data_IF_403059961831
#
_entry.id   IF_403059961831
#
_cell.length_a   1.000
_cell.length_b   1.000
_cell.length_c   1.000
_cell.angle_alpha   90.00
_cell.angle_beta   90.00
_cell.angle_gamma   90.00
#
_symmetry.space_group_name_H-M   'P 1'
#
loop_
_entity.id
_entity.type
_entity.pdbx_description
1 polymer ?
#
# COMPACT_ATOMS: atom_id res chain seq x y z
N UNK A 1 -5.01 40.37 57.63
CA UNK A 1 -5.89 40.32 57.55
C UNK A 1 -6.32 38.71 56.44
N UNK A 2 -6.86 37.93 56.46
CA UNK A 2 -6.58 36.43 55.88
C UNK A 2 -7.63 36.53 54.65
N UNK A 3 -6.65 36.00 53.07
CA UNK A 3 -7.51 35.47 52.38
C UNK A 3 -8.37 34.09 52.78
N UNK A 4 -9.48 34.47 51.58
CA UNK A 4 -10.49 33.37 51.45
C UNK A 4 -10.80 33.20 49.68
N UNK A 5 -10.51 32.22 48.95
CA UNK A 5 -10.76 31.90 47.97
C UNK A 5 -12.15 31.25 47.44
N UNK A 6 -12.58 31.57 46.41
CA UNK A 6 -14.13 30.83 45.89
C UNK A 6 -14.15 29.42 45.76
N UNK A 7 -14.87 29.09 46.11
CA UNK A 7 -15.15 27.66 45.60
C UNK A 7 -15.84 27.05 44.35
N UNK A 8 -15.19 25.99 43.66
CA UNK A 8 -16.02 25.33 42.83
C UNK A 8 -17.15 24.63 42.76
N UNK A 9 -18.30 25.22 42.23
CA UNK A 9 -19.56 24.68 42.17
C UNK A 9 -19.62 23.60 41.29
N UNK A 10 -19.54 22.87 41.56
CA UNK A 10 -20.16 20.91 40.73
C UNK A 10 -21.64 20.65 40.91
N UNK A 11 -22.23 21.35 39.40
CA UNK A 11 -23.62 20.86 39.26
C UNK A 11 -23.63 19.35 38.28
N UNK A 12 -24.18 19.08 39.23
CA UNK A 12 -24.74 17.10 38.37
C UNK A 12 -25.87 17.60 37.17
N UNK A 13 -25.52 16.52 36.22
CA UNK A 13 -26.77 16.78 35.14
C UNK A 13 -27.75 16.42 35.17
N UNK A 14 -28.90 16.90 35.40
CA UNK A 14 -30.55 16.07 35.21
C UNK A 14 -30.52 15.43 33.92
N UNK A 15 -30.88 14.09 33.87
CA UNK A 15 -31.75 13.45 33.58
C UNK A 15 -33.14 13.54 33.04
N UNK A 16 -33.61 14.55 32.29
CA UNK A 16 -35.09 14.33 31.52
C UNK A 16 -34.90 13.72 30.14
N UNK A 17 -35.40 11.95 30.23
CA UNK A 17 -35.77 11.32 29.54
C UNK A 17 -37.44 12.08 28.77
N UNK A 18 -36.92 12.37 27.59
CA UNK A 18 -37.74 12.95 26.70
C UNK A 18 -38.14 11.77 25.72
N UNK A 19 -39.64 11.11 25.25
CA UNK A 19 -39.86 10.14 24.56
C UNK A 19 -39.65 11.28 22.91
N UNK A 20 -38.59 10.50 22.12
CA UNK A 20 -38.03 10.93 21.34
C UNK A 20 -38.63 10.14 19.93
N UNK A 21 -39.46 10.93 19.07
CA UNK A 21 -39.97 10.45 17.81
C UNK A 21 -38.62 9.57 17.29
N UNK A 22 -39.58 8.45 16.35
CA UNK A 22 -38.15 7.49 15.73
C UNK A 22 -37.54 8.62 14.01
N UNK A 23 -38.75 9.73 14.02
CA UNK A 23 -37.80 10.73 12.99
C UNK A 23 -36.81 11.70 13.49
N UNK A 24 -36.55 12.17 14.71
CA UNK A 24 -35.13 12.76 15.16
C UNK A 24 -34.22 11.64 15.84
N UNK A 25 -34.43 10.43 15.15
CA UNK A 25 -33.20 9.42 15.25
C UNK A 25 -32.81 9.69 13.95
N UNK A 26 -33.45 9.33 13.27
CA UNK A 26 -33.16 9.02 11.63
C UNK A 26 -32.21 10.37 11.16
N UNK A 27 -32.90 11.49 11.76
CA UNK A 27 -32.27 12.32 11.22
C UNK A 27 -30.58 13.14 11.88
N UNK A 28 -30.65 12.57 12.90
CA UNK A 28 -29.60 12.51 13.84
C UNK A 28 -28.28 11.75 13.72
N UNK A 29 -28.91 10.00 13.34
CA UNK A 29 -28.27 9.23 12.32
C UNK A 29 -27.61 9.76 10.79
N UNK A 30 -28.39 10.04 10.32
CA UNK A 30 -28.07 10.61 8.88
C UNK A 30 -27.04 11.91 9.05
N UNK A 31 -27.20 12.71 9.85
CA UNK A 31 -26.19 14.07 10.25
C UNK A 31 -24.81 13.37 10.46
N UNK A 32 -24.84 12.19 11.93
CA UNK A 32 -23.66 11.79 12.07
C UNK A 32 -23.30 10.98 11.03
N UNK A 33 -23.61 10.46 10.00
CA UNK A 33 -23.15 9.36 9.17
C UNK A 33 -22.58 10.23 8.04
N UNK A 34 -22.98 11.55 8.14
CA UNK A 34 -22.62 12.60 6.98
C UNK A 34 -21.23 12.96 7.35
N UNK A 35 -20.84 13.39 8.73
CA UNK A 35 -20.37 14.03 9.37
C UNK A 35 -18.52 13.40 9.98
N UNK A 36 -19.13 11.65 8.91
CA UNK A 36 -17.67 10.95 8.61
C UNK A 36 -17.50 10.85 7.25
N UNK A 37 -17.95 11.85 6.33
CA UNK A 37 -17.13 11.68 5.10
C UNK A 37 -16.07 12.95 5.14
N UNK A 38 -16.50 14.17 5.57
CA UNK A 38 -15.38 15.01 5.53
C UNK A 38 -15.40 15.86 7.10
N UNK A 39 -14.47 16.80 6.62
CA UNK A 39 -14.09 17.47 7.87
C UNK A 39 -14.08 19.11 7.74
N UNK A 40 -14.82 19.93 8.65
CA UNK A 40 -14.83 21.46 8.46
C UNK A 40 -13.22 21.90 8.57
N UNK A 41 -12.86 22.49 7.87
CA UNK A 41 -11.77 23.30 7.60
C UNK A 41 -11.72 24.87 8.31
N UNK A 42 -12.61 25.25 7.58
CA UNK A 42 -13.05 26.86 8.33
C UNK A 42 -14.70 26.82 8.15
N UNK A 43 -15.37 28.03 8.91
CA UNK A 43 -16.37 28.63 8.57
C UNK A 43 -16.98 28.08 6.85
N UNK A 44 -18.00 27.62 6.23
CA UNK A 44 -18.20 27.55 4.96
C UNK A 44 -17.39 26.27 4.55
N UNK A 45 -16.68 26.01 5.16
CA UNK A 45 -15.25 24.87 4.44
C UNK A 45 -15.59 23.52 4.65
N UNK A 46 -15.25 22.58 3.95
CA UNK A 46 -15.11 21.11 3.78
C UNK A 46 -14.27 20.82 3.43
N UNK A 47 -13.08 19.34 3.98
CA UNK A 47 -11.96 18.56 3.16
C UNK A 47 -12.99 17.34 3.07
N UNK A 48 -13.35 16.72 1.83
CA UNK A 48 -13.93 15.31 1.79
C UNK A 48 -12.97 14.31 1.97
N UNK A 49 -13.20 13.32 2.33
CA UNK A 49 -12.04 12.17 2.91
C UNK A 49 -11.61 11.93 1.57
N UNK A 50 -10.56 11.50 1.14
CA UNK A 50 -10.07 10.96 -0.49
C UNK A 50 -8.60 10.60 0.26
N UNK A 51 -8.07 9.85 -0.80
CA UNK A 51 -6.90 9.25 -0.73
C UNK A 51 -5.86 9.60 -1.94
N UNK A 52 -4.47 9.58 -1.72
CA UNK A 52 -3.47 9.87 -2.83
C UNK A 52 -2.55 8.97 -3.44
N UNK A 53 -2.56 8.36 -4.64
CA UNK A 53 -1.52 7.01 -5.01
C UNK A 53 -1.03 7.48 -5.81
N UNK A 54 0.06 7.41 -5.86
CA UNK A 54 1.22 7.65 -6.45
C UNK A 54 1.56 6.85 -7.31
N UNK A 55 2.13 6.13 -8.45
CA UNK A 55 2.58 5.22 -9.02
C UNK A 55 4.14 5.17 -9.48
N UNK A 56 4.98 4.65 -8.73
CA UNK A 56 6.46 4.74 -9.81
C UNK A 56 6.60 3.94 -10.71
N UNK A 57 6.94 3.91 -12.22
CA UNK A 57 7.41 3.16 -12.95
C UNK A 57 9.40 2.99 -12.59
N UNK A 58 9.79 1.94 -12.16
CA UNK A 58 11.43 1.67 -12.32
C UNK A 58 11.28 0.32 -12.76
N UNK A 59 12.06 0.53 -13.78
CA UNK A 59 13.12 0.35 -14.91
C UNK A 59 14.19 0.01 -14.42
N UNK A 60 14.88 -1.55 -13.89
CA UNK A 60 15.98 -1.47 -13.27
C UNK A 60 17.29 -2.62 -13.32
N UNK A 61 18.28 -1.56 -14.12
CA UNK A 61 18.90 -2.48 -14.83
C UNK A 61 20.31 -2.07 -13.75
N UNK A 62 19.92 -3.21 -12.78
CA UNK A 62 21.82 -3.42 -11.61
C UNK A 62 22.61 -4.20 -12.28
N UNK A 63 24.18 -3.34 -12.85
CA UNK A 63 24.65 -3.83 -13.62
C UNK A 63 24.48 -4.71 -14.86
N UNK A 64 23.37 -4.56 -15.64
CA UNK A 64 22.79 -5.35 -16.68
C UNK A 64 21.96 -5.40 -16.47
N UNK A 65 20.71 -6.07 -17.27
CA UNK A 65 19.24 -6.24 -17.29
C UNK A 65 19.14 -7.52 -17.03
N UNK A 66 19.80 -8.02 -16.37
CA UNK A 66 19.64 -9.77 -16.33
C UNK A 66 19.61 -9.48 -14.67
N UNK A 67 18.26 -9.44 -14.16
CA UNK A 67 17.99 -8.72 -12.60
C UNK A 67 17.13 -10.09 -12.02
N UNK A 68 17.36 -10.21 -10.77
CA UNK A 68 15.99 -11.05 -10.19
C UNK A 68 15.27 -10.35 -8.77
N UNK A 69 14.28 -10.42 -8.48
CA UNK A 69 13.43 -9.91 -7.16
C UNK A 69 13.65 -11.30 -6.33
N UNK A 70 13.97 -10.77 -5.04
CA UNK A 70 14.44 -10.74 -3.81
C UNK A 70 13.41 -11.08 -2.87
N UNK A 71 12.73 -11.77 -1.80
CA UNK A 71 12.06 -11.07 -0.95
C UNK A 71 13.40 -11.64 0.38
N UNK A 72 13.87 -11.29 1.26
CA UNK A 72 14.76 -11.37 2.07
C UNK A 72 13.62 -11.41 3.70
N UNK A 73 12.74 -12.34 3.40
CA UNK A 73 11.72 -12.49 5.29
C UNK A 73 12.81 -12.60 6.28
N UNK A 74 12.20 -12.28 7.29
CA UNK A 74 12.60 -12.20 8.61
C UNK A 74 11.85 -13.16 9.79
N UNK A 75 12.48 -14.06 10.27
CA UNK A 75 11.74 -15.34 10.50
C UNK A 75 12.41 -15.41 11.78
N UNK A 76 11.00 -16.14 12.63
CA UNK A 76 11.99 -15.87 14.03
C UNK A 76 11.95 -17.42 14.55
N UNK A 77 13.19 -17.96 14.80
CA UNK A 77 13.72 -19.30 15.18
C UNK A 77 13.88 -20.05 16.88
N UNK A 78 13.07 -20.49 17.46
CA UNK A 78 13.20 -20.88 18.59
C UNK A 78 14.16 -21.37 18.66
N UNK A 79 14.80 -21.87 19.88
CA UNK A 79 16.05 -22.29 20.65
C UNK A 79 15.71 -23.12 21.90
N UNK A 80 16.27 -24.33 22.04
CA UNK A 80 16.12 -25.25 22.96
C UNK A 80 17.81 -25.23 23.81
N UNK A 81 18.77 -24.89 22.82
CA UNK A 81 19.92 -25.14 23.20
C UNK A 81 20.98 -24.15 23.64
N UNK A 82 20.17 -23.17 23.81
CA UNK A 82 20.94 -22.04 24.25
C UNK A 82 19.82 -21.01 25.65
N UNK A 83 20.64 -20.44 26.49
CA UNK A 83 20.22 -19.74 27.32
C UNK A 83 18.74 -18.73 26.22
N UNK A 84 19.22 -18.60 25.54
CA UNK A 84 18.08 -17.36 24.72
C UNK A 84 16.82 -18.36 24.30
N UNK A 85 16.19 -17.93 24.38
CA UNK A 85 14.75 -19.16 24.12
C UNK A 85 14.33 -18.60 22.49
N UNK A 86 15.05 -17.64 21.54
CA UNK A 86 14.84 -17.70 20.08
C UNK A 86 15.78 -16.74 19.33
N UNK A 87 15.91 -16.61 18.17
CA UNK A 87 16.49 -15.84 17.54
C UNK A 87 15.73 -15.42 16.16
N UNK A 88 16.45 -14.69 15.12
CA UNK A 88 15.76 -14.03 13.94
C UNK A 88 16.67 -14.55 13.16
N UNK A 89 16.74 -14.97 11.74
CA UNK A 89 17.43 -15.33 10.49
C UNK A 89 16.36 -14.73 9.35
N UNK A 90 17.26 -14.21 8.25
CA UNK A 90 16.83 -14.34 6.83
C UNK A 90 16.76 -15.40 6.17
N UNK A 91 15.81 -15.51 5.65
CA UNK A 91 14.90 -16.25 4.97
C UNK A 91 15.40 -15.59 3.03
N UNK A 92 15.89 -16.21 2.34
CA UNK A 92 15.80 -15.45 0.99
C UNK A 92 15.01 -16.53 0.21
N UNK A 93 13.96 -15.49 -0.85
CA UNK A 93 13.20 -16.51 -1.97
C UNK A 93 13.11 -15.27 -3.11
N UNK A 94 13.86 -15.95 -4.21
CA UNK A 94 13.81 -15.27 -5.59
C UNK A 94 12.10 -15.58 -6.24
N UNK A 95 11.59 -14.54 -6.60
CA UNK A 95 10.64 -14.87 -7.16
C UNK A 95 10.90 -15.07 -8.74
N UNK A 96 9.88 -16.63 -9.34
CA UNK A 96 10.08 -16.90 -10.32
C UNK A 96 9.30 -16.23 -11.28
N UNK A 97 8.12 -15.70 -10.70
CA UNK A 97 7.01 -14.97 -11.86
C UNK A 97 6.76 -13.85 -10.99
N UNK A 98 5.87 -12.83 -11.97
CA UNK A 98 5.22 -11.29 -11.33
C UNK A 98 4.31 -11.87 -10.43
N UNK A 99 3.88 -13.06 -10.30
CA UNK A 99 2.35 -13.82 -9.18
C UNK A 99 3.75 -13.56 -8.02
N UNK A 100 4.47 -14.13 -7.79
CA UNK A 100 5.32 -14.48 -6.72
C UNK A 100 5.85 -13.08 -6.27
N UNK A 101 6.22 -11.84 -7.34
CA UNK A 101 6.66 -10.58 -6.71
C UNK A 101 5.70 -9.51 -6.04
N UNK A 102 4.40 -10.09 -6.28
CA UNK A 102 3.20 -9.33 -5.48
C UNK A 102 3.65 -9.37 -4.34
N UNK A 103 3.60 -8.05 -3.85
CA UNK A 103 3.66 -7.47 -2.27
C UNK A 103 2.57 -7.05 -1.27
N UNK A 104 1.79 -7.64 -0.37
CA UNK A 104 1.15 -6.32 0.17
C UNK A 104 2.03 -6.25 1.37
N UNK A 105 2.79 -5.00 1.52
CA UNK A 105 3.75 -4.77 2.54
C UNK A 105 3.37 -4.74 3.81
N UNK A 106 2.10 -4.86 4.29
CA UNK A 106 1.38 -4.87 6.00
C UNK A 106 1.73 -6.62 6.34
N UNK A 107 1.71 -7.69 5.83
CA UNK A 107 1.86 -8.49 5.90
C UNK A 107 2.89 -9.77 6.80
N UNK A 108 4.10 -9.22 5.71
CA UNK A 108 5.43 -10.04 6.57
C UNK A 108 6.41 -8.55 6.48
N UNK A 109 7.36 -8.92 7.92
CA UNK A 109 8.48 -8.60 8.06
C UNK A 109 10.04 -9.15 6.56
N UNK A 110 9.96 -8.53 5.56
CA UNK A 110 10.38 -8.47 4.21
C UNK A 110 11.50 -7.45 4.02
N UNK A 111 12.47 -8.16 4.19
CA UNK A 111 13.47 -6.21 2.49
C UNK A 111 13.32 -7.09 1.38
N UNK A 112 12.64 -6.46 0.56
CA UNK A 112 12.40 -6.57 -1.18
C UNK A 112 14.16 -5.81 -1.77
N UNK A 113 14.54 -6.58 -2.56
CA UNK A 113 15.69 -6.63 -3.27
C UNK A 113 15.36 -6.91 -4.69
N UNK A 114 15.98 -6.20 -5.58
CA UNK A 114 16.34 -6.44 -6.93
C UNK A 114 17.84 -6.74 -7.00
N UNK A 115 18.71 -7.66 -7.42
CA UNK A 115 19.60 -7.99 -7.45
C UNK A 115 20.41 -8.74 -8.50
N UNK A 116 21.30 -8.71 -8.89
CA UNK A 116 21.90 -9.36 -10.28
C UNK A 116 22.60 -10.90 -9.28
N UNK A 117 22.27 -11.96 -9.50
CA UNK A 117 22.07 -13.20 -8.87
C UNK A 117 23.78 -13.98 -9.52
N UNK A 118 24.16 -13.77 -10.66
CA UNK A 118 25.46 -13.90 -11.80
C UNK A 118 26.39 -13.29 -11.50
N UNK A 119 26.70 -11.72 -10.46
CA UNK A 119 27.73 -11.16 -10.11
C UNK A 119 27.82 -10.97 -8.49
N UNK A 120 28.65 -11.33 -8.16
CA UNK A 120 29.51 -11.06 -6.79
C UNK A 120 30.48 -9.79 -6.43
N UNK A 121 30.11 -9.36 -5.26
CA UNK A 121 31.04 -8.42 -4.19
C UNK A 121 31.98 -8.85 -4.16
N UNK A 122 33.12 -8.65 -3.82
CA UNK A 122 34.37 -9.05 -3.04
C UNK A 122 34.17 -9.91 -2.24
N UNK A 123 33.75 -9.85 -1.16
CA UNK A 123 33.09 -10.29 0.03
C UNK A 123 31.92 -11.73 -0.25
N UNK A 124 31.60 -11.88 -1.97
CA UNK A 124 30.84 -13.08 -1.95
C UNK A 124 29.23 -12.97 -1.90
N UNK A 125 28.71 -11.73 -1.91
CA UNK A 125 27.34 -11.17 -1.75
C UNK A 125 26.65 -10.96 -3.39
N UNK A 126 25.48 -10.92 -3.17
CA UNK A 126 25.19 -10.13 -4.82
C UNK A 126 24.90 -9.08 -4.70
N UNK A 127 24.84 -8.74 -6.13
CA UNK A 127 24.74 -7.11 -6.33
C UNK A 127 23.87 -6.49 -6.22
N UNK A 128 23.38 -5.37 -5.64
CA UNK A 128 21.87 -5.02 -5.64
C UNK A 128 21.30 -4.00 -4.73
N UNK A 129 20.30 -3.17 -5.43
CA UNK A 129 19.52 -2.47 -4.16
C UNK A 129 18.51 -2.72 -3.61
N UNK A 130 18.25 -2.40 -2.47
CA UNK A 130 17.06 -2.49 -1.81
C UNK A 130 15.63 -1.26 -2.48
N UNK A 131 14.75 -2.11 -2.23
CA UNK A 131 13.69 -0.77 -2.02
C UNK A 131 13.25 -0.56 -0.42
N UNK A 132 12.81 0.20 0.23
CA UNK A 132 12.74 0.77 1.21
C UNK A 132 11.41 1.30 0.97
N UNK A 133 10.06 0.79 1.50
CA UNK A 133 8.70 1.57 1.84
C UNK A 133 8.77 2.45 2.83
N UNK A 134 7.89 3.65 2.82
CA UNK A 134 7.07 4.22 3.54
C UNK A 134 5.89 3.09 4.22
N UNK A 135 4.98 3.93 5.06
CA UNK A 135 3.73 3.39 5.01
C UNK A 135 2.89 2.79 4.12
N UNK A 136 2.39 1.99 4.01
CA UNK A 136 1.96 1.73 2.29
C UNK A 136 0.52 2.22 2.49
N UNK A 137 -0.07 2.73 1.65
CA UNK A 137 -1.42 2.96 1.64
C UNK A 137 -2.02 1.93 0.74
N UNK A 138 -3.75 1.64 1.43
CA UNK A 138 -4.45 0.49 0.45
C UNK A 138 -5.88 1.01 -0.14
N UNK A 139 -5.87 0.79 -1.10
CA UNK A 139 -7.35 1.28 -1.26
C UNK A 139 -8.52 1.01 -0.34
N UNK A 140 -9.59 1.62 -0.11
CA UNK A 140 -10.54 1.20 0.52
C UNK A 140 -11.54 0.49 -0.02
N UNK A 141 -11.74 1.12 -1.62
CA UNK A 141 -12.67 0.79 -1.76
C UNK A 141 -12.94 -0.46 -2.91
N UNK A 142 -14.62 -0.97 -3.06
CA UNK A 142 -14.27 -2.39 -2.95
C UNK A 142 -13.97 -2.59 -5.17
N UNK A 143 -13.66 -3.96 -4.69
CA UNK A 143 -12.78 -4.28 -6.23
C UNK A 143 -13.83 -3.76 -7.52
N UNK A 144 -15.17 -4.26 -7.40
CA UNK A 144 -16.41 -4.24 -8.30
C UNK A 144 -16.58 -2.65 -8.80
N UNK A 145 -16.33 -1.40 -7.62
CA UNK A 145 -16.36 -0.06 -8.27
C UNK A 145 -16.03 0.33 -9.27
N UNK A 146 -16.44 1.19 -9.80
CA UNK A 146 -15.94 1.85 -11.17
C UNK A 146 -14.51 2.35 -11.03
N UNK A 147 -14.48 3.68 -10.04
CA UNK A 147 -12.84 4.08 -9.78
C UNK A 147 -12.25 3.24 -9.26
N UNK A 148 -12.59 1.84 -8.54
CA UNK A 148 -11.29 0.67 -8.32
C UNK A 148 -11.09 0.06 -9.09
N UNK A 149 -11.86 -0.11 -10.38
CA UNK A 149 -11.60 -0.94 -11.15
C UNK A 149 -10.61 0.08 -12.53
N UNK A 150 -11.22 1.16 -13.03
CA UNK A 150 -10.23 2.08 -13.70
C UNK A 150 -8.84 2.09 -13.01
N UNK A 151 -8.62 1.92 -11.72
CA UNK A 151 -7.58 2.62 -10.70
C UNK A 151 -6.67 0.76 -10.40
N UNK A 152 -7.19 -0.08 -10.63
CA UNK A 152 -7.20 -1.22 -10.21
C UNK A 152 -5.13 -1.71 -10.00
N UNK A 153 -4.48 -1.11 -10.97
CA UNK A 153 -2.90 -0.71 -10.33
C UNK A 153 -2.80 -0.45 -8.90
N UNK A 154 -3.35 -0.16 -8.19
CA UNK A 154 -3.22 0.46 -6.79
C UNK A 154 -3.91 -0.21 -5.41
N UNK A 155 -4.55 -1.53 -6.50
CA UNK A 155 -4.44 -2.76 -5.24
C UNK A 155 -3.61 -4.14 -5.84
N UNK A 156 -3.09 -4.33 -7.16
CA UNK A 156 -2.18 -5.48 -7.81
C UNK A 156 -2.22 -5.79 -9.06
N UNK A 157 -1.32 -6.45 -9.02
CA UNK A 157 -0.62 -6.91 -10.75
C UNK A 157 -0.18 -8.06 -11.32
N UNK A 158 -0.65 -9.02 -12.09
CA UNK A 158 -0.35 -10.43 -12.57
C UNK A 158 0.69 -10.87 -13.58
N UNK A 159 0.74 -11.98 -13.88
CA UNK A 159 1.68 -12.99 -14.14
C UNK A 159 2.36 -13.51 -14.81
N UNK A 160 3.79 -13.10 -15.30
CA UNK A 160 4.75 -13.39 -16.56
C UNK A 160 6.13 -14.03 -15.52
N UNK A 161 7.11 -15.12 -15.90
CA UNK A 161 8.15 -14.98 -15.66
C UNK A 161 9.34 -14.30 -15.39
N UNK A 162 10.02 -13.88 -14.46
CA UNK A 162 10.92 -12.54 -14.03
C UNK A 162 11.85 -12.99 -13.73
N UNK A 163 12.37 -13.82 -13.74
CA UNK A 163 14.05 -14.69 -13.10
C UNK A 163 14.94 -14.91 -14.15
N UNK A 164 15.71 -13.64 -14.08
CA UNK A 164 17.00 -13.36 -14.79
C UNK A 164 16.38 -12.68 -16.07
N UNK A 165 15.61 -11.96 -15.75
CA UNK A 165 15.05 -10.77 -16.60
C UNK A 165 15.18 -9.24 -16.46
N UNK A 166 15.04 -7.92 -17.24
CA UNK A 166 14.78 -7.05 -17.03
C UNK A 166 13.40 -6.78 -15.89
N UNK A 167 13.82 -6.31 -15.29
CA UNK A 167 12.96 -5.81 -13.86
C UNK A 167 12.06 -4.66 -13.96
N UNK A 168 10.98 -4.72 -14.65
CA UNK A 168 10.09 -3.14 -14.55
C UNK A 168 9.20 -3.12 -12.89
N UNK A 169 10.08 -2.69 -11.84
CA UNK A 169 9.12 -2.67 -11.14
C UNK A 169 7.75 -1.42 -10.76
N UNK A 170 6.67 -1.62 -10.27
CA UNK A 170 5.77 -0.76 -10.15
C UNK A 170 5.57 -1.01 -8.92
N UNK A 171 5.96 0.46 -7.97
CA UNK A 171 5.91 0.68 -6.60
C UNK A 171 4.30 2.00 -6.80
N UNK A 172 3.33 1.61 -6.04
CA UNK A 172 2.18 2.77 -5.72
C UNK A 172 2.54 2.78 -4.48
N UNK A 173 2.92 4.19 -4.19
CA UNK A 173 3.16 4.83 -2.85
C UNK A 173 2.27 5.90 -2.45
N UNK A 174 1.20 6.21 -1.16
CA UNK A 174 0.60 7.14 -0.96
C UNK A 174 1.67 8.36 -0.79
N UNK A 175 1.40 9.22 -1.51
CA UNK A 175 2.43 10.56 -0.84
C UNK A 175 1.65 11.73 -0.91
N UNK A 176 1.83 13.35 -1.11
CA UNK A 176 1.78 14.58 -1.48
C UNK A 176 2.75 15.05 -2.57
N UNK A 177 2.64 15.53 -3.81
CA UNK A 177 3.53 15.96 -4.57
C UNK A 177 3.60 15.48 -6.23
N UNK A 178 3.48 16.16 -7.60
CA UNK A 178 3.58 15.86 -8.35
C UNK A 178 4.40 15.46 -9.34
N UNK A 179 4.59 14.41 -10.09
CA UNK A 179 6.42 13.78 -11.31
C UNK A 179 4.94 13.80 -12.11
N UNK A 180 6.00 13.97 -13.28
CA UNK A 180 5.16 13.95 -14.89
C UNK A 180 5.61 12.28 -15.06
N UNK A 181 5.14 12.41 -15.86
CA UNK A 181 5.18 10.46 -16.33
C UNK A 181 4.80 9.82 -17.57
N UNK A 182 6.32 9.29 -18.04
CA UNK A 182 5.81 7.93 -19.03
C UNK A 182 5.83 7.06 -18.70
N UNK A 183 4.94 6.38 -19.58
CA UNK A 183 4.44 5.34 -19.46
C UNK A 183 3.33 4.91 -18.42
N UNK A 184 1.84 5.19 -18.38
CA UNK A 184 0.86 5.08 -18.29
C UNK A 184 0.06 3.93 -17.26
N UNK A 185 0.03 3.90 -15.91
CA UNK A 185 -0.43 2.73 -15.50
C UNK A 185 -2.08 2.63 -15.06
N UNK A 186 -2.78 3.09 -15.82
CA UNK A 186 -4.20 3.38 -16.02
C UNK A 186 -4.72 2.82 -17.36
N UNK A 187 -3.60 2.75 -18.25
CA UNK A 187 -4.04 2.95 -19.65
C UNK A 187 -3.39 3.99 -20.47
N UNK A 188 -3.72 3.79 -21.95
CA UNK A 188 -3.00 5.55 -22.29
C UNK A 188 -3.80 6.37 -22.08
N UNK A 189 -5.59 5.85 -22.22
CA UNK A 189 -6.41 6.89 -22.02
C UNK A 189 -7.03 6.86 -20.84
N UNK A 190 -6.90 7.92 -19.83
CA UNK A 190 -7.26 7.50 -18.55
C UNK A 190 -8.79 8.26 -18.30
N UNK A 191 -9.18 9.70 -19.25
CA UNK A 191 -10.19 9.70 -19.07
C UNK A 191 -11.13 9.01 -19.61
N UNK A 192 -12.31 8.70 -18.87
CA UNK A 192 -13.71 7.76 -18.73
C UNK A 192 -13.50 6.49 -19.57
N UNK A 193 -12.01 6.21 -18.98
CA UNK A 193 -11.49 4.67 -19.16
C UNK A 193 -12.37 3.80 -18.61
N UNK A 194 -12.61 2.73 -19.36
CA UNK A 194 -13.82 1.58 -18.48
C UNK A 194 -12.93 0.33 -17.89
N UNK A 195 -11.44 0.51 -17.55
CA UNK A 195 -10.44 -0.26 -16.65
C UNK A 195 -9.98 -1.53 -17.94
N UNK A 196 -10.13 -1.42 -19.02
CA UNK A 196 -10.14 -2.61 -19.79
C UNK A 196 -8.50 -2.46 -20.80
N UNK A 197 -7.81 -1.19 -19.98
CA UNK A 197 -6.81 -0.93 -20.25
C UNK A 197 -5.56 -0.47 -19.00
N UNK A 198 -3.94 -0.75 -19.47
CA UNK A 198 -3.20 -0.26 -18.18
C UNK A 198 -2.80 -1.52 -17.49
N UNK A 199 -1.97 -1.23 -16.60
CA UNK A 199 -1.43 -2.29 -15.73
C UNK A 199 -1.78 -3.67 -15.33
N UNK A 200 -2.53 -3.75 -14.64
CA UNK A 200 -3.20 -4.49 -14.01
C UNK A 200 -4.01 -5.64 -15.49
N UNK A 201 -4.40 -4.45 -16.47
CA UNK A 201 -4.88 -5.58 -17.67
C UNK A 201 -3.33 -5.87 -18.65
N UNK A 202 -2.30 -5.42 -18.60
CA UNK A 202 -0.97 -6.08 -19.81
C UNK A 202 -0.16 -6.86 -18.31
N UNK A 203 0.01 -6.75 -17.37
CA UNK A 203 -0.03 -7.98 -16.47
C UNK A 203 -0.99 -9.25 -16.80
N UNK A 204 -2.04 -9.78 -17.04
CA UNK A 204 -2.86 -10.54 -17.34
C UNK A 204 -2.48 -11.28 -18.94
N UNK A 205 -1.99 -10.54 -19.67
CA UNK A 205 -1.47 -10.54 -21.07
C UNK A 205 -1.18 -12.11 -21.74
N UNK A 206 -0.06 -12.89 -20.27
CA UNK A 206 1.31 -13.31 -20.82
C UNK A 206 0.76 -14.51 -19.56
N UNK A 207 0.42 -15.84 -20.57
CA UNK A 207 0.46 -16.94 -19.47
C UNK A 207 2.06 -17.92 -19.85
N UNK A 208 1.92 -18.88 -18.96
CA UNK A 208 3.61 -18.80 -18.56
C UNK A 208 4.34 -19.52 -19.64
N UNK A 209 3.61 -19.72 -20.95
CA UNK A 209 4.35 -20.64 -21.81
C UNK A 209 4.82 -19.30 -23.34
N UNK A 210 4.84 -18.26 -23.57
CA UNK A 210 5.53 -17.57 -24.68
C UNK A 210 6.92 -17.65 -24.37
N UNK A 211 7.32 -18.70 -25.08
CA UNK A 211 9.05 -18.21 -26.01
C UNK A 211 8.67 -17.32 -27.04
N UNK A 212 9.24 -16.22 -26.39
CA UNK A 212 9.38 -15.09 -27.38
C UNK A 212 10.89 -14.87 -27.97
N UNK A 213 11.67 -15.32 -29.35
CA UNK A 213 12.13 -15.28 -29.92
C UNK A 213 13.08 -13.62 -30.29
#
# INVERSE_FOLDING_TARGET
MPTRQPHKIVSCPRNYGRFGNESNKIHKSRRDQRRNLWTTSSTNRIGNNHDHFITYYLDLDIDGDENSFVKANLEVKKVNTSPRKSYWNVVKETAKTENEARIRLELKASKLLVVKTNKKTKLGNDVGYRLMTGQPAVSLLLDDDYPQIRASYTKYQVNRSIMNKDIVLWYTVGFHHNPCQEDRTAGFYADRSTGKDGLAIWSRRFPSDANVI
#
